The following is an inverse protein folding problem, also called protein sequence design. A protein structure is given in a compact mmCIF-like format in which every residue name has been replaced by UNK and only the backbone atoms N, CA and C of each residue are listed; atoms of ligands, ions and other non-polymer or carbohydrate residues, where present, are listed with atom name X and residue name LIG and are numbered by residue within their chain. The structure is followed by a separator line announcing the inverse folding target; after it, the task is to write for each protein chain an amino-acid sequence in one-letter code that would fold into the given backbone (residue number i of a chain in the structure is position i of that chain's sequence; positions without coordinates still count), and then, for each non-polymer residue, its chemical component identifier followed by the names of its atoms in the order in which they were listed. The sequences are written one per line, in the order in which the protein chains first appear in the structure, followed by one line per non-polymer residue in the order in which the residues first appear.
data_IF_026612635436
#
_entry.id   IF_026612635436
#
_cell.length_a   1.000
_cell.length_b   1.000
_cell.length_c   1.000
_cell.angle_alpha   90.00
_cell.angle_beta   90.00
_cell.angle_gamma   90.00
#
_symmetry.space_group_name_H-M   'P 1'
#
loop_
_entity.id
_entity.type
_entity.pdbx_description
1 polymer ?
#
# COMPACT_ATOMS: atom_id res chain seq x y z
N UNK A 1 -6.42 -32.87 -17.30
CA UNK A 1 -7.26 -32.73 -17.98
C UNK A 1 -8.40 -33.10 -17.07
N UNK A 2 -8.52 -34.25 -16.12
CA UNK A 2 -9.84 -35.12 -15.44
C UNK A 2 -9.57 -33.85 -13.93
N UNK A 3 -8.10 -33.92 -14.08
CA UNK A 3 -7.91 -32.99 -12.06
C UNK A 3 -8.16 -31.85 -12.13
N UNK A 4 -7.96 -31.41 -13.51
CA UNK A 4 -8.22 -29.85 -13.21
C UNK A 4 -9.89 -28.98 -13.22
N UNK A 5 -10.46 -30.20 -13.79
CA UNK A 5 -12.14 -29.98 -13.86
C UNK A 5 -12.76 -30.23 -12.11
N UNK A 6 -12.49 -31.37 -11.15
CA UNK A 6 -12.32 -31.22 -9.95
C UNK A 6 -11.51 -30.12 -9.20
N UNK A 7 -10.62 -29.82 -9.37
CA UNK A 7 -9.88 -28.63 -8.66
C UNK A 7 -10.57 -27.16 -8.61
N UNK A 8 -11.04 -27.16 -10.12
CA UNK A 8 -12.00 -25.56 -10.55
C UNK A 8 -13.82 -26.40 -10.28
N UNK A 9 -14.47 -27.43 -9.93
CA UNK A 9 -15.38 -27.21 -8.64
C UNK A 9 -15.11 -27.04 -7.30
N UNK A 10 -14.34 -27.26 -7.07
CA UNK A 10 -13.20 -27.05 -5.41
C UNK A 10 -13.54 -25.81 -5.10
N UNK A 11 -13.06 -24.95 -6.09
CA UNK A 11 -12.67 -23.74 -5.77
C UNK A 11 -13.44 -23.35 -5.97
N UNK A 12 -14.48 -23.29 -6.77
CA UNK A 12 -15.24 -22.96 -6.85
C UNK A 12 -17.18 -22.96 -4.89
N UNK A 13 -16.93 -24.05 -5.01
CA UNK A 13 -17.16 -24.81 -3.41
C UNK A 13 -16.82 -23.53 -2.54
N UNK A 14 -15.31 -23.09 -2.79
CA UNK A 14 -14.26 -22.53 -1.93
C UNK A 14 -15.25 -21.48 -1.54
N UNK A 15 -15.21 -20.86 -2.68
CA UNK A 15 -16.17 -19.41 -2.73
C UNK A 15 -17.39 -18.82 -2.76
N UNK A 16 -18.17 -20.21 -2.95
CA UNK A 16 -19.21 -20.29 -2.30
C UNK A 16 -19.80 -20.02 -1.01
N UNK A 17 -18.84 -20.49 -0.24
CA UNK A 17 -18.90 -20.81 1.00
C UNK A 17 -18.00 -20.40 1.35
N UNK A 18 -17.56 -18.89 1.46
CA UNK A 18 -16.54 -17.78 1.55
C UNK A 18 -17.53 -16.77 1.52
N UNK A 19 -18.43 -16.66 0.53
CA UNK A 19 -19.64 -15.44 0.27
C UNK A 19 -20.52 -15.44 1.53
N UNK A 20 -20.50 -14.59 2.51
CA UNK A 20 -22.18 -14.51 3.15
C UNK A 20 -23.60 -14.20 2.30
N UNK A 21 -23.39 -13.80 1.26
CA UNK A 21 -24.59 -13.46 0.47
C UNK A 21 -24.75 -14.24 -0.61
N UNK A 22 -23.07 -15.42 -0.80
CA UNK A 22 -23.09 -16.08 -2.29
C UNK A 22 -22.96 -15.35 -3.55
N UNK A 23 -23.11 -16.27 -4.47
CA UNK A 23 -22.04 -15.94 -5.98
C UNK A 23 -23.35 -16.15 -6.86
N UNK A 24 -23.72 -15.20 -7.85
CA UNK A 24 -24.56 -14.97 -9.12
C UNK A 24 -23.54 -15.71 -10.47
N UNK A 25 -24.71 -15.93 -11.19
CA UNK A 25 -23.24 -16.57 -12.31
C UNK A 25 -22.52 -15.80 -12.79
N UNK A 26 -22.74 -14.44 -12.76
CA UNK A 26 -22.14 -13.22 -13.66
C UNK A 26 -20.93 -13.66 -12.57
N UNK A 27 -20.62 -13.45 -11.53
CA UNK A 27 -19.77 -13.21 -10.91
C UNK A 27 -18.84 -14.67 -11.34
N UNK A 28 -19.41 -16.20 -10.85
CA UNK A 28 -19.00 -17.46 -11.20
C UNK A 28 -18.17 -17.01 -12.89
N UNK A 29 -18.64 -16.86 -13.72
CA UNK A 29 -18.02 -16.47 -15.37
C UNK A 29 -16.55 -15.11 -14.97
N UNK A 30 -16.71 -14.76 -13.62
CA UNK A 30 -15.64 -13.53 -13.67
C UNK A 30 -14.35 -14.18 -12.92
N UNK A 31 -15.17 -14.73 -12.10
CA UNK A 31 -13.93 -15.60 -10.95
C UNK A 31 -13.26 -16.34 -10.96
N UNK A 32 -13.81 -17.52 -11.93
CA UNK A 32 -13.49 -18.34 -12.92
C UNK A 32 -12.53 -18.23 -14.22
N UNK A 33 -12.83 -17.30 -15.10
CA UNK A 33 -12.58 -16.73 -15.97
C UNK A 33 -13.04 -18.04 -17.13
N UNK A 34 -14.58 -18.35 -16.62
CA UNK A 34 -14.86 -19.09 -17.58
C UNK A 34 -16.39 -19.04 -18.54
N UNK A 35 -16.87 -19.43 -19.95
CA UNK A 35 -18.06 -18.74 -20.18
C UNK A 35 -19.25 -19.29 -19.72
N UNK A 36 -20.31 -18.51 -19.85
CA UNK A 36 -21.52 -19.07 -19.08
C UNK A 36 -21.94 -20.66 -18.95
N UNK A 37 -22.25 -21.37 -20.06
CA UNK A 37 -22.49 -22.61 -19.76
C UNK A 37 -21.21 -23.52 -18.97
N UNK A 38 -20.47 -22.77 -19.05
CA UNK A 38 -19.18 -23.45 -18.11
C UNK A 38 -19.78 -23.14 -16.68
N UNK A 39 -19.86 -22.14 -16.45
CA UNK A 39 -20.47 -21.69 -15.37
C UNK A 39 -21.67 -22.55 -14.42
N UNK A 40 -22.68 -22.65 -15.28
CA UNK A 40 -23.76 -23.46 -14.98
C UNK A 40 -23.39 -24.62 -14.62
N UNK A 41 -22.75 -25.48 -15.71
CA UNK A 41 -22.42 -26.88 -15.49
C UNK A 41 -21.26 -27.02 -14.10
N UNK A 42 -20.68 -25.66 -13.36
CA UNK A 42 -19.44 -25.88 -12.50
C UNK A 42 -20.63 -25.97 -10.90
N UNK A 43 -21.75 -24.48 -11.19
CA UNK A 43 -22.82 -24.60 -9.97
C UNK A 43 -23.16 -25.93 -9.85
N UNK A 44 -23.78 -26.42 -10.77
CA UNK A 44 -24.95 -27.69 -11.36
C UNK A 44 -23.96 -28.44 -10.46
N UNK A 45 -22.75 -28.70 -10.20
CA UNK A 45 -21.88 -29.72 -10.16
C UNK A 45 -21.70 -29.53 -8.32
N UNK A 46 -21.59 -28.11 -7.90
CA UNK A 46 -21.14 -27.57 -6.69
C UNK A 46 -23.06 -28.55 -6.02
N UNK A 47 -23.88 -28.08 -6.30
CA UNK A 47 -25.11 -28.15 -5.87
C UNK A 47 -25.31 -29.30 -5.71
N UNK A 48 -24.91 -30.42 -6.71
CA UNK A 48 -25.05 -31.80 -6.48
C UNK A 48 -23.86 -32.49 -5.63
N UNK A 49 -22.89 -31.95 -5.57
CA UNK A 49 -21.67 -32.36 -4.53
C UNK A 49 -22.06 -31.51 -3.01
N UNK A 50 -22.67 -30.80 -3.18
CA UNK A 50 -23.10 -29.82 -1.85
C UNK A 50 -24.61 -29.71 -1.24
N UNK A 51 -24.90 -30.83 -1.00
CA UNK A 51 -26.58 -30.42 -0.48
C UNK A 51 -27.39 -29.45 -0.27
N UNK A 52 -26.47 -29.23 0.68
CA UNK A 52 -26.56 -27.79 1.90
C UNK A 52 -26.35 -26.46 0.86
N UNK A 53 -26.08 -26.37 -0.18
CA UNK A 53 -25.98 -25.21 -1.31
C UNK A 53 -27.53 -24.18 -1.50
N UNK A 54 -27.71 -23.59 -0.94
CA UNK A 54 -28.42 -22.86 -1.00
C UNK A 54 -29.14 -21.47 -1.78
N UNK A 55 -29.97 -21.45 -2.87
CA UNK A 55 -30.34 -20.40 -3.26
C UNK A 55 -31.23 -19.66 -2.71
N UNK A 56 -30.74 -18.26 -3.52
CA UNK A 56 -31.06 -16.87 -2.97
C UNK A 56 -31.41 -16.00 -3.73
N UNK A 57 -32.44 -15.39 -3.65
CA UNK A 57 -33.15 -13.96 -4.73
C UNK A 57 -32.33 -13.24 -4.37
N UNK A 58 -31.99 -12.76 -5.52
CA UNK A 58 -31.17 -11.27 -6.01
C UNK A 58 -31.89 -10.84 -7.27
N UNK A 59 -32.93 -10.11 -7.35
CA UNK A 59 -33.22 -10.09 -8.48
C UNK A 59 -32.72 -9.04 -9.26
N UNK A 60 -32.42 -9.17 -10.88
CA UNK A 60 -32.99 -10.14 -11.62
C UNK A 60 -32.03 -11.16 -11.46
N UNK A 61 -31.10 -11.61 -10.85
CA UNK A 61 -30.56 -12.31 -10.62
C UNK A 61 -30.55 -13.25 -9.65
N UNK A 62 -29.53 -14.23 -9.43
CA UNK A 62 -29.76 -15.51 -8.65
C UNK A 62 -28.20 -15.73 -7.84
N UNK A 63 -28.73 -15.93 -6.51
CA UNK A 63 -26.91 -16.42 -5.79
C UNK A 63 -27.31 -18.15 -5.09
N UNK A 64 -25.86 -18.04 -5.32
CA UNK A 64 -26.09 -19.62 -4.94
C UNK A 64 -25.11 -19.61 -3.30
N UNK A 65 -25.30 -20.16 -2.33
CA UNK A 65 -24.03 -20.19 -1.29
C UNK A 65 -24.02 -21.37 -0.47
N UNK A 66 -22.93 -21.95 -0.39
CA UNK A 66 -23.05 -23.63 0.90
C UNK A 66 -22.95 -22.38 2.38
N UNK A 67 -24.25 -23.23 2.63
CA UNK A 67 -24.96 -22.76 4.43
C UNK A 67 -23.98 -23.35 4.98
N UNK A 68 -23.01 -22.67 6.18
CA UNK A 68 -22.26 -23.51 7.29
C UNK A 68 -21.04 -23.45 6.51
N UNK A 69 -20.83 -23.42 5.07
CA UNK A 69 -20.01 -23.12 4.98
C UNK A 69 -19.10 -25.13 4.13
N UNK A 70 -17.78 -25.13 3.98
CA UNK A 70 -16.89 -25.98 3.90
C UNK A 70 -16.29 -26.17 5.34
N UNK A 71 -15.94 -27.47 5.55
CA UNK A 71 -15.23 -28.09 6.91
C UNK A 71 -14.72 -27.15 7.15
N UNK A 72 -14.08 -26.93 8.47
CA UNK A 72 -13.64 -25.97 9.09
C UNK A 72 -11.91 -25.97 8.60
N UNK A 73 -11.66 -27.44 8.31
CA UNK A 73 -10.08 -27.95 7.77
C UNK A 73 -10.00 -27.36 6.40
N UNK A 74 -10.93 -27.11 5.43
CA UNK A 74 -10.67 -26.23 4.32
C UNK A 74 -10.45 -24.93 3.98
N UNK A 75 -11.67 -24.20 4.98
CA UNK A 75 -11.23 -22.86 5.37
C UNK A 75 -10.20 -22.45 6.05
N UNK A 76 -9.68 -23.25 6.73
CA UNK A 76 -8.56 -22.77 7.59
C UNK A 76 -7.33 -21.70 6.59
N UNK A 77 -6.96 -21.14 7.36
CA UNK A 77 -5.78 -20.41 6.59
C UNK A 77 -4.23 -21.21 6.83
N UNK A 78 -4.06 -21.23 6.06
CA UNK A 78 -2.39 -22.03 5.30
C UNK A 78 -1.38 -21.35 6.29
N UNK A 79 -0.28 -22.21 6.44
CA UNK A 79 1.10 -22.05 7.29
C UNK A 79 1.58 -20.44 6.71
N UNK A 80 1.69 -20.54 5.11
CA UNK A 80 2.19 -19.42 4.38
C UNK A 80 1.05 -18.03 4.68
N UNK A 81 0.25 -18.31 4.91
CA UNK A 81 -1.06 -16.81 5.08
C UNK A 81 -0.69 -16.19 6.25
N UNK A 82 -0.54 -16.78 7.33
CA UNK A 82 -0.58 -16.91 8.95
C UNK A 82 1.25 -16.42 9.20
N UNK A 83 2.32 -16.75 8.38
CA UNK A 83 3.35 -16.09 8.14
C UNK A 83 3.25 -14.70 7.97
N UNK A 84 2.78 -14.84 6.51
CA UNK A 84 2.94 -13.01 5.81
C UNK A 84 1.86 -11.94 6.27
N UNK A 85 0.79 -12.69 7.35
CA UNK A 85 0.22 -11.94 8.13
C UNK A 85 1.21 -11.75 9.43
N UNK A 86 2.02 -12.20 9.92
CA UNK A 86 2.85 -12.47 11.23
C UNK A 86 3.87 -11.49 11.35
N UNK A 87 4.83 -11.57 9.62
CA UNK A 87 5.47 -10.80 9.42
C UNK A 87 4.95 -9.06 8.84
N UNK A 88 3.82 -8.99 8.32
CA UNK A 88 3.11 -7.61 8.09
C UNK A 88 3.39 -6.81 9.33
N UNK A 89 2.50 -7.85 10.48
CA UNK A 89 2.68 -6.82 11.84
C UNK A 89 3.65 -6.71 12.41
N UNK A 90 4.79 -7.59 12.43
CA UNK A 90 6.08 -7.16 12.77
C UNK A 90 6.90 -6.03 12.13
N UNK A 91 6.65 -6.18 10.57
CA UNK A 91 7.20 -4.81 9.88
C UNK A 91 6.39 -3.89 10.34
N UNK A 92 5.16 -3.48 10.12
CA UNK A 92 4.65 -2.38 10.79
C UNK A 92 5.01 -2.02 12.29
N UNK A 93 5.29 -2.88 13.30
CA UNK A 93 5.71 -2.61 14.29
C UNK A 93 7.08 -2.22 14.31
N UNK A 94 8.20 -2.85 13.87
CA UNK A 94 9.41 -2.01 13.28
C UNK A 94 9.26 -0.74 12.39
N UNK A 95 8.40 -0.15 12.04
CA UNK A 95 8.29 1.03 11.78
C UNK A 95 7.93 1.97 12.40
N UNK A 96 7.37 1.69 13.32
CA UNK A 96 7.11 2.73 14.78
C UNK A 96 5.33 2.61 14.35
N UNK A 97 4.83 1.52 13.73
CA UNK A 97 3.30 1.79 13.86
C UNK A 97 2.90 0.79 14.26
N UNK A 98 2.48 1.08 16.15
CA UNK A 98 2.20 -0.06 16.66
C UNK A 98 0.77 -0.39 16.88
N UNK A 99 -0.35 0.88 16.56
CA UNK A 99 -1.40 0.35 16.14
C UNK A 99 -2.10 -0.38 14.98
N UNK A 100 -1.70 -0.05 14.19
CA UNK A 100 -1.71 -0.98 12.91
C UNK A 100 -1.31 -2.35 13.34
N UNK A 101 0.23 -2.63 13.79
CA UNK A 101 0.29 -3.78 13.82
C UNK A 101 0.00 -4.90 14.79
N UNK A 102 -1.26 -3.60 15.44
CA UNK A 102 -1.93 -4.70 17.00
C UNK A 102 -3.28 -5.11 15.95
N UNK A 103 -3.82 -4.22 15.34
CA UNK A 103 -4.80 -5.16 14.50
C UNK A 103 -4.27 -5.93 13.49
N UNK A 104 -3.83 -5.88 12.78
CA UNK A 104 -3.37 -7.67 12.11
C UNK A 104 -2.88 -8.62 12.84
N UNK A 105 -2.26 -8.37 14.59
CA UNK A 105 -2.26 -9.34 15.64
C UNK A 105 -3.20 -9.81 15.95
N UNK A 106 -4.50 -8.89 15.71
CA UNK A 106 -6.20 -8.67 16.88
C UNK A 106 -6.44 -9.82 15.33
N UNK A 107 -5.84 -9.88 13.94
CA UNK A 107 -6.51 -10.65 13.19
C UNK A 107 -6.26 -12.07 13.35
N UNK A 108 -4.69 -12.12 13.53
CA UNK A 108 -4.29 -13.32 13.54
C UNK A 108 -4.62 -14.10 14.79
N UNK A 109 -4.41 -13.61 15.64
CA UNK A 109 -5.20 -14.24 17.24
C UNK A 109 -6.82 -14.49 16.95
N UNK A 110 -7.54 -14.05 16.31
CA UNK A 110 -8.91 -14.56 15.71
C UNK A 110 -9.41 -15.62 14.76
N UNK A 111 -8.07 -15.44 13.76
CA UNK A 111 -7.80 -16.64 12.95
C UNK A 111 -7.73 -17.89 13.37
N UNK A 112 -6.64 -17.65 14.32
CA UNK A 112 -5.82 -19.09 15.57
C UNK A 112 -7.14 -19.75 16.02
N UNK A 113 -7.82 -18.71 16.71
CA UNK A 113 -8.96 -18.96 17.95
C UNK A 113 -9.86 -19.87 16.73
N UNK A 114 -10.20 -19.74 15.76
CA UNK A 114 -11.30 -20.37 14.63
C UNK A 114 -10.41 -22.25 14.25
N UNK A 115 -9.43 -21.86 14.41
CA UNK A 115 -8.68 -23.01 13.93
C UNK A 115 -9.15 -24.24 15.20
N UNK A 116 -9.09 -25.52 14.42
CA UNK A 116 -8.92 -26.59 15.70
C UNK A 116 -7.65 -27.19 16.10
N UNK A 117 -7.47 -27.45 17.53
CA UNK A 117 -6.31 -27.09 18.50
C UNK A 117 -5.25 -28.39 17.27
N UNK A 118 -6.40 -29.21 17.11
CA UNK A 118 -4.91 -30.28 16.29
C UNK A 118 -4.34 -29.60 15.41
N UNK A 119 -5.16 -28.78 14.65
CA UNK A 119 -4.60 -27.80 13.34
C UNK A 119 -3.47 -27.01 14.04
N UNK A 120 -3.66 -26.42 14.94
CA UNK A 120 -2.66 -25.46 15.35
C UNK A 120 -1.01 -26.06 15.90
N UNK A 121 -1.63 -27.16 16.64
CA UNK A 121 -0.55 -27.43 17.34
C UNK A 121 1.09 -28.24 16.24
N UNK A 122 0.01 -28.94 15.06
CA UNK A 122 0.69 -29.11 13.79
C UNK A 122 1.34 -27.99 12.91
N UNK A 123 0.95 -26.72 13.03
CA UNK A 123 1.42 -25.68 12.52
C UNK A 123 2.15 -25.02 13.01
N UNK A 124 2.18 -24.76 14.39
CA UNK A 124 2.85 -23.75 15.28
C UNK A 124 4.15 -24.29 14.96
N UNK A 125 5.09 -25.44 15.53
CA UNK A 125 6.57 -25.43 14.73
C UNK A 125 7.15 -24.77 14.12
N UNK A 126 6.84 -25.02 12.95
CA UNK A 126 6.92 -24.75 11.53
C UNK A 126 6.67 -22.63 11.59
N UNK A 127 5.39 -22.28 11.95
CA UNK A 127 5.25 -20.98 11.98
C UNK A 127 5.99 -20.67 12.90
N UNK A 128 6.94 -20.88 13.85
CA UNK A 128 7.85 -20.10 14.55
C UNK A 128 9.07 -21.01 14.12
N UNK A 129 9.58 -21.68 13.88
CA UNK A 129 10.78 -21.63 12.95
C UNK A 129 10.99 -20.66 11.76
N UNK A 130 10.30 -20.76 10.73
CA UNK A 130 9.83 -19.34 9.82
C UNK A 130 9.42 -17.72 10.49
N UNK A 131 9.49 -17.79 11.25
CA UNK A 131 9.17 -16.24 12.36
C UNK A 131 10.61 -16.00 12.57
N UNK A 132 10.99 -16.78 13.51
CA UNK A 132 12.60 -16.68 13.48
C UNK A 132 13.73 -16.69 12.80
N UNK A 133 13.47 -17.49 11.57
CA UNK A 133 14.07 -17.16 10.16
C UNK A 133 14.46 -16.39 9.65
N UNK A 134 13.33 -15.59 9.38
CA UNK A 134 12.93 -14.26 8.72
C UNK A 134 13.16 -13.08 9.78
N UNK A 135 14.00 -11.99 9.09
CA UNK A 135 13.59 -10.83 9.93
C UNK A 135 13.44 -10.01 8.66
N UNK A 136 12.98 -8.74 9.11
CA UNK A 136 12.80 -7.25 8.25
C UNK A 136 13.94 -6.82 9.18
N UNK A 137 15.18 -6.21 8.08
CA UNK A 137 16.13 -5.69 8.28
C UNK A 137 15.75 -4.10 8.83
N UNK A 138 15.89 -3.20 10.09
CA UNK A 138 14.98 -2.48 10.37
C UNK A 138 15.66 -1.14 9.45
N UNK A 139 15.11 -0.04 8.40
CA UNK A 139 16.06 0.86 7.96
C UNK A 139 16.10 1.72 9.10
N UNK A 140 17.35 2.08 8.98
CA UNK A 140 17.39 4.36 9.77
C UNK A 140 16.76 5.22 8.88
N UNK A 141 15.34 5.70 9.72
CA UNK A 141 14.69 6.83 9.33
C UNK A 141 13.69 7.42 10.28
N UNK A 142 13.10 8.30 9.75
CA UNK A 142 12.45 9.42 11.51
C UNK A 142 11.41 8.13 11.64
N UNK A 143 11.21 7.81 12.52
CA UNK A 143 9.70 6.88 13.22
C UNK A 143 8.74 7.49 12.68
N UNK A 144 7.30 7.23 12.20
CA UNK A 144 6.47 7.66 11.61
C UNK A 144 5.35 7.84 12.76
N UNK A 145 5.67 8.70 14.00
CA UNK A 145 4.35 9.14 15.00
C UNK A 145 3.26 9.49 13.97
N UNK A 146 2.22 8.38 13.87
CA UNK A 146 1.20 9.11 13.68
C UNK A 146 0.41 9.08 15.10
N UNK A 147 -0.28 10.04 15.97
CA UNK A 147 -0.63 9.71 16.65
C UNK A 147 -2.17 9.66 16.59
N UNK A 148 -2.68 8.22 16.67
CA UNK A 148 -3.11 7.77 16.60
C UNK A 148 -4.92 7.80 16.82
N UNK A 149 -4.92 9.18 17.60
CA UNK A 149 -5.97 9.70 17.41
C UNK A 149 -6.60 10.98 16.58
N UNK A 150 -5.55 11.22 16.16
CA UNK A 150 -5.39 12.08 15.05
C UNK A 150 -5.67 11.71 13.34
N UNK A 151 -5.26 10.11 13.31
CA UNK A 151 -5.56 9.35 12.38
C UNK A 151 -6.90 9.09 12.39
N UNK A 152 -7.31 8.18 13.63
CA UNK A 152 -8.89 8.56 13.77
C UNK A 152 -9.54 9.34 13.21
N UNK A 153 -9.38 10.37 13.62
CA UNK A 153 -10.32 11.99 13.39
C UNK A 153 -9.86 12.00 11.86
N UNK A 154 -8.98 11.88 11.13
CA UNK A 154 -9.02 11.93 9.66
C UNK A 154 -10.07 11.10 9.17
N UNK A 155 -9.24 10.15 9.41
CA UNK A 155 -10.50 8.70 8.90
C UNK A 155 -11.78 8.91 9.09
N UNK A 156 -12.46 9.47 10.47
CA UNK A 156 -14.22 9.73 10.83
C UNK A 156 -14.16 10.93 9.50
N UNK A 157 -13.52 12.05 9.45
CA UNK A 157 -13.80 13.28 8.36
C UNK A 157 -13.77 12.89 7.37
N UNK A 158 -13.14 11.65 6.36
CA UNK A 158 -12.91 11.53 5.39
C UNK A 158 -14.63 10.61 5.20
N UNK A 159 -14.88 9.79 5.79
CA UNK A 159 -15.75 8.84 5.76
C UNK A 159 -17.17 9.64 6.01
N UNK A 160 -17.57 10.30 6.56
CA UNK A 160 -18.73 11.45 6.85
C UNK A 160 -18.71 12.30 5.73
N UNK A 161 -17.63 12.33 5.02
CA UNK A 161 -17.29 13.53 3.91
C UNK A 161 -17.28 14.91 5.08
N UNK A 162 -17.09 15.52 5.91
CA UNK A 162 -16.95 16.31 6.35
C UNK A 162 -15.19 17.19 6.65
N UNK A 163 -15.46 18.89 6.60
CA UNK A 163 -13.76 19.52 6.78
C UNK A 163 -13.08 19.18 7.74
N UNK A 164 -12.01 19.14 7.82
CA UNK A 164 -11.46 18.47 9.04
C UNK A 164 -10.16 20.38 9.53
N UNK A 165 -10.44 20.67 10.39
CA UNK A 165 -9.32 21.93 11.16
C UNK A 165 -8.41 20.77 11.70
N UNK A 166 -7.10 21.95 12.13
CA UNK A 166 -6.21 21.61 12.71
C UNK A 166 -5.27 23.06 12.69
N UNK A 167 -4.10 22.78 14.04
CA UNK A 167 -3.07 23.33 13.71
C UNK A 167 -1.60 22.80 13.29
N UNK A 168 -1.14 23.38 12.25
CA UNK A 168 -0.08 23.10 11.74
C UNK A 168 0.99 23.94 11.95
N UNK A 169 2.47 23.27 12.22
CA UNK A 169 3.45 23.54 13.28
C UNK A 169 4.47 23.21 12.33
N UNK A 170 5.10 24.09 11.65
CA UNK A 170 6.38 23.96 11.32
C UNK A 170 8.03 24.44 11.68
N UNK A 171 8.81 23.99 11.36
CA UNK A 171 9.87 24.37 12.23
C UNK A 171 10.66 25.35 11.66
N UNK A 172 10.77 26.81 12.58
CA UNK A 172 11.22 28.13 12.56
C UNK A 172 9.48 28.54 11.57
N UNK A 173 8.94 28.24 11.81
CA UNK A 173 7.35 29.19 11.38
C UNK A 173 6.16 28.89 12.67
N UNK A 174 5.79 30.21 12.56
CA UNK A 174 4.31 30.09 13.49
C UNK A 174 3.29 29.32 13.38
N UNK A 175 2.82 28.42 14.25
CA UNK A 175 1.77 27.78 14.21
C UNK A 175 1.04 28.92 13.88
N UNK A 176 -0.34 27.78 12.56
CA UNK A 176 -1.42 28.52 11.54
C UNK A 176 -2.21 27.25 11.75
N UNK A 177 -3.57 27.91 11.97
CA UNK A 177 -5.01 27.31 11.84
C UNK A 177 -5.01 26.89 10.66
N UNK A 178 -5.54 25.80 10.15
CA UNK A 178 -6.40 24.76 8.92
C UNK A 178 -7.18 24.39 8.91
N UNK A 179 -7.99 24.73 7.40
CA UNK A 179 -9.39 24.29 7.42
C UNK A 179 -8.92 23.41 6.43
N UNK A 180 -8.94 22.36 6.17
CA UNK A 180 -9.17 21.51 4.08
C UNK A 180 -10.55 20.67 4.17
N UNK A 181 -10.30 20.00 2.86
CA UNK A 181 -11.11 18.97 2.46
C UNK A 181 -10.25 18.06 2.43
N UNK A 182 -10.00 16.96 3.45
CA UNK A 182 -9.22 15.33 3.66
C UNK A 182 -9.65 14.66 2.53
N UNK A 183 -8.37 14.52 1.52
CA UNK A 183 -8.49 13.56 0.15
C UNK A 183 -8.15 12.27 0.59
N UNK A 184 -6.85 11.75 1.59
CA UNK A 184 -6.67 11.19 1.78
C UNK A 184 -5.26 11.05 2.66
N UNK A 185 -4.79 9.65 3.28
CA UNK A 185 -3.32 9.58 4.23
C UNK A 185 -2.30 8.52 3.70
N UNK A 186 -1.20 9.50 3.15
CA UNK A 186 -0.17 9.09 2.44
C UNK A 186 1.03 7.97 3.75
N UNK A 187 1.16 6.79 3.11
CA UNK A 187 1.85 6.70 4.61
C UNK A 187 3.84 5.94 3.92
N UNK A 188 4.52 6.81 4.73
CA UNK A 188 5.78 6.58 4.22
C UNK A 188 7.05 6.75 5.12
N UNK A 189 8.25 7.32 4.65
CA UNK A 189 9.04 7.85 5.69
C UNK A 189 8.37 8.82 7.09
N UNK A 190 7.32 9.25 6.60
CA UNK A 190 6.67 10.35 7.59
C UNK A 190 5.14 10.09 6.85
N UNK A 191 4.05 10.08 7.84
CA UNK A 191 2.97 10.22 7.52
C UNK A 191 2.11 11.40 7.44
N UNK A 192 1.50 11.68 5.79
CA UNK A 192 0.73 12.71 5.71
C UNK A 192 -0.86 12.77 5.20
N UNK A 193 -1.06 13.55 5.59
CA UNK A 193 -2.81 13.97 4.93
C UNK A 193 -2.94 14.88 3.37
N UNK A 194 -3.28 14.00 2.79
CA UNK A 194 -3.73 14.55 1.45
C UNK A 194 -5.25 15.77 1.81
N UNK A 195 -4.64 16.81 1.27
CA UNK A 195 -5.96 17.52 1.88
C UNK A 195 -6.17 18.76 0.40
N UNK A 196 -7.14 19.21 0.33
CA UNK A 196 -7.77 20.37 -0.56
C UNK A 196 -7.66 21.66 0.30
N UNK A 197 -7.04 22.58 0.32
CA UNK A 197 -7.40 23.99 0.50
C UNK A 197 -8.65 24.37 0.32
N UNK A 198 -9.83 24.69 1.44
CA UNK A 198 -11.18 24.88 1.29
C UNK A 198 -11.15 26.30 0.46
N UNK A 199 -10.51 27.22 0.22
CA UNK A 199 -10.39 28.38 -0.35
C UNK A 199 -9.77 28.78 -1.95
N UNK A 200 -9.00 27.87 -1.84
CA UNK A 200 -7.61 27.91 -2.89
C UNK A 200 -8.66 26.74 -3.92
N UNK A 201 -9.12 25.77 -3.26
CA UNK A 201 -8.95 24.40 -3.89
C UNK A 201 -7.47 23.44 -4.04
N UNK A 202 -6.45 24.34 -3.76
CA UNK A 202 -5.45 23.34 -4.37
C UNK A 202 -5.04 22.20 -3.18
N UNK A 203 -4.33 20.89 -3.55
CA UNK A 203 -4.15 20.00 -3.28
C UNK A 203 -2.90 20.41 -2.33
N UNK A 204 -2.66 20.11 -0.87
CA UNK A 204 -1.78 20.38 -0.35
C UNK A 204 -1.41 19.10 0.58
N UNK A 205 -0.05 18.74 0.94
CA UNK A 205 0.28 17.84 2.20
C UNK A 205 1.12 18.00 3.18
N UNK A 206 0.28 17.83 4.71
CA UNK A 206 0.39 18.13 5.88
C UNK A 206 1.13 16.66 6.52
N UNK A 207 2.18 16.81 7.33
CA UNK A 207 2.81 16.15 8.18
C UNK A 207 1.91 15.55 9.18
N UNK A 208 1.51 14.38 9.58
CA UNK A 208 0.92 13.91 11.06
C UNK A 208 1.29 14.81 12.20
N UNK A 209 2.54 14.19 12.55
CA UNK A 209 3.11 14.34 13.59
C UNK A 209 3.39 16.01 13.61
N UNK A 210 3.02 17.44 12.84
CA UNK A 210 2.62 18.13 12.81
C UNK A 210 1.68 18.97 13.15
N UNK A 211 0.42 18.30 13.27
CA UNK A 211 -0.64 18.84 13.16
C UNK A 211 -1.34 18.34 15.27
N UNK A 212 -2.21 19.08 15.48
CA UNK A 212 -2.59 19.22 17.01
C UNK A 212 -3.80 19.85 16.93
N UNK A 213 -5.25 19.88 17.73
CA UNK A 213 -6.30 20.02 17.84
C UNK A 213 -6.88 19.83 16.62
N UNK A 214 -6.63 18.26 16.16
CA UNK A 214 -7.42 17.90 14.96
C UNK A 214 -8.49 17.06 15.49
N UNK A 215 -10.02 18.42 15.00
CA UNK A 215 -11.14 18.15 14.95
C UNK A 215 -12.07 17.93 13.35
N UNK A 216 -13.27 17.07 13.10
CA UNK A 216 -14.25 17.13 11.99
C UNK A 216 -14.78 18.56 12.57
N UNK A 217 -14.65 19.43 11.31
CA UNK A 217 -15.98 20.60 11.43
C UNK A 217 -17.39 20.21 10.75
N UNK A 218 -18.05 20.58 10.95
CA UNK A 218 -19.57 21.25 10.05
C UNK A 218 -19.61 21.25 9.11
N UNK A 219 -20.15 20.71 8.51
CA UNK A 219 -20.62 21.19 6.92
C UNK A 219 -20.03 19.99 5.73
N UNK A 220 -20.01 20.25 4.67
CA UNK A 220 -19.71 19.26 3.51
C UNK A 220 -18.14 19.42 2.79
N UNK A 221 -17.72 18.56 2.96
CA UNK A 221 -16.36 19.19 1.95
C UNK A 221 -15.96 17.35 1.41
N UNK A 222 -15.75 17.09 0.29
CA UNK A 222 -15.19 15.89 -0.52
C UNK A 222 -14.00 16.36 -1.46
N UNK A 223 -13.04 15.31 -2.17
CA UNK A 223 -11.98 15.82 -3.00
C UNK A 223 -12.58 16.54 -4.14
N UNK A 224 -11.52 17.02 -4.84
CA UNK A 224 -11.49 17.98 -6.41
C UNK A 224 -12.13 16.60 -6.77
N UNK A 225 -13.24 17.15 -7.76
CA UNK A 225 -13.44 16.98 -8.59
C UNK A 225 -12.24 15.82 -9.87
N UNK A 226 -12.58 14.40 -9.82
CA UNK A 226 -11.30 13.63 -10.60
C UNK A 226 -10.17 13.65 -10.03
N UNK A 227 -10.28 13.82 -8.53
CA UNK A 227 -8.76 13.48 -7.96
C UNK A 227 -8.70 12.03 -7.57
N UNK A 228 -7.60 11.41 -7.61
CA UNK A 228 -7.20 10.16 -7.53
C UNK A 228 -6.26 10.21 -6.41
N UNK A 229 -6.26 9.90 -5.01
CA UNK A 229 -4.80 9.60 -4.02
C UNK A 229 -4.03 8.43 -4.91
N UNK A 230 -4.14 7.12 -5.34
CA UNK A 230 -2.82 6.45 -6.07
C UNK A 230 -2.03 7.14 -7.17
N UNK A 231 -2.95 7.68 -7.96
CA UNK A 231 -2.54 9.24 -9.41
C UNK A 231 -1.53 9.91 -8.57
N UNK A 232 -2.12 10.70 -7.49
CA UNK A 232 -1.47 12.07 -6.97
C UNK A 232 -0.31 11.38 -6.38
N UNK A 233 -0.23 10.61 -5.61
CA UNK A 233 0.77 9.63 -4.88
C UNK A 233 1.79 9.04 -5.94
N UNK A 234 1.37 8.41 -6.87
CA UNK A 234 2.51 7.97 -7.95
C UNK A 234 3.00 8.68 -8.72
N UNK A 235 2.65 10.44 -8.88
CA UNK A 235 3.80 11.29 -9.71
C UNK A 235 4.53 11.75 -8.81
N UNK A 236 5.03 11.25 -7.95
CA UNK A 236 6.46 11.81 -7.22
C UNK A 236 7.23 10.62 -7.01
N UNK A 237 8.56 10.67 -6.94
CA UNK A 237 9.54 9.91 -6.90
C UNK A 237 9.67 9.58 -5.54
N UNK A 238 9.02 10.64 -4.20
CA UNK A 238 8.90 10.15 -3.16
C UNK A 238 7.37 10.98 -2.55
N UNK A 239 7.43 12.19 -1.60
CA UNK A 239 6.06 12.29 -0.95
C UNK A 239 6.20 13.98 -1.49
N UNK A 240 7.04 14.24 -1.50
CA UNK A 240 7.24 15.68 -2.02
C UNK A 240 6.80 15.97 -3.43
N UNK A 241 5.14 16.79 -3.54
CA UNK A 241 4.90 17.25 -4.50
C UNK A 241 5.27 18.56 -5.00
N UNK A 242 6.37 19.16 -6.22
CA UNK A 242 6.39 20.42 -6.75
C UNK A 242 6.39 20.17 -8.32
N UNK A 243 7.06 20.32 -9.00
CA UNK A 243 7.11 20.33 -10.65
C UNK A 243 7.30 18.92 -11.42
N UNK A 244 6.39 18.23 -11.66
CA UNK A 244 6.42 17.26 -12.52
C UNK A 244 7.54 17.67 -13.83
N UNK A 245 8.75 17.18 -13.75
CA UNK A 245 9.44 17.24 -14.46
C UNK A 245 10.46 15.10 -15.19
N UNK A 246 10.66 15.81 -16.76
CA UNK A 246 10.87 14.16 -17.27
C UNK A 246 12.42 14.21 -16.89
N UNK A 247 12.98 13.00 -15.89
CA UNK A 247 14.34 12.46 -15.25
C UNK A 247 14.50 11.32 -16.57
N UNK A 248 15.73 12.06 -16.64
CA UNK A 248 16.81 11.26 -17.70
C UNK A 248 18.35 11.00 -16.67
N UNK A 249 18.16 9.89 -16.37
CA UNK A 249 19.51 9.46 -15.65
C UNK A 249 20.55 8.58 -16.41
N UNK A 250 21.55 8.99 -16.58
CA UNK A 250 22.77 7.55 -17.36
C UNK A 250 23.30 6.83 -16.24
N UNK A 251 23.82 5.46 -16.32
CA UNK A 251 24.37 4.83 -15.49
C UNK A 251 25.05 4.11 -15.72
N UNK A 252 26.58 4.02 -15.60
CA UNK A 252 27.29 3.38 -16.04
C UNK A 252 27.51 2.15 -15.85
N UNK A 253 28.64 1.32 -16.84
CA UNK A 253 28.11 -0.45 -16.83
C UNK A 253 28.44 -0.96 -15.67
N UNK A 254 29.13 -0.64 -14.50
CA UNK A 254 29.26 -1.41 -12.84
C UNK A 254 28.21 -0.83 -12.25
N UNK A 255 27.01 -0.18 -12.38
CA UNK A 255 25.90 0.11 -11.91
C UNK A 255 24.62 -0.06 -12.74
N UNK A 256 24.62 -1.02 -14.19
CA UNK A 256 23.88 -1.55 -15.02
C UNK A 256 22.89 -2.50 -14.26
N UNK A 257 23.30 -3.10 -13.53
CA UNK A 257 22.26 -4.62 -13.52
C UNK A 257 21.83 -4.31 -12.26
N UNK A 258 22.01 -3.90 -11.27
CA UNK A 258 21.27 -2.99 -9.87
C UNK A 258 19.99 -2.03 -9.99
N UNK A 259 20.80 -1.17 -11.40
CA UNK A 259 19.26 0.05 -11.57
C UNK A 259 18.46 -0.34 -12.83
N UNK A 260 18.33 -2.21 -13.69
CA UNK A 260 17.70 -2.61 -14.05
C UNK A 260 16.73 -3.75 -12.92
N UNK A 261 17.53 -3.70 -12.14
CA UNK A 261 16.95 -4.56 -10.72
C UNK A 261 16.30 -3.66 -10.18
N UNK A 262 16.45 -2.40 -10.20
CA UNK A 262 15.80 -1.10 -8.98
C UNK A 262 14.45 -0.36 -10.23
N UNK A 263 13.73 -0.48 -8.78
CA UNK A 263 11.78 0.64 -9.49
C UNK A 263 12.19 1.83 -9.27
N UNK A 264 12.68 2.40 -10.00
CA UNK A 264 12.66 4.33 -9.84
C UNK A 264 11.39 4.61 -9.71
N UNK A 265 10.79 4.44 -10.59
CA UNK A 265 8.76 5.02 -10.63
C UNK A 265 7.93 4.53 -11.69
N UNK A 266 6.79 4.28 -11.28
CA UNK A 266 5.70 3.80 -12.19
C UNK A 266 6.28 4.03 -13.42
N UNK A 267 6.26 5.06 -13.94
CA UNK A 267 6.57 5.63 -15.72
C UNK A 267 7.76 5.22 -16.07
N UNK A 268 8.38 4.29 -15.27
CA UNK A 268 10.18 4.03 -15.86
C UNK A 268 10.03 3.52 -17.76
N UNK A 269 11.27 3.74 -18.01
CA UNK A 269 11.83 3.33 -19.04
C UNK A 269 12.94 2.58 -18.49
N UNK A 270 13.94 1.98 -18.74
CA UNK A 270 15.28 1.55 -19.02
C UNK A 270 15.64 0.99 -20.70
N UNK A 271 16.82 1.27 -20.74
CA UNK A 271 17.89 1.21 -22.26
C UNK A 271 18.90 0.92 -21.99
N UNK A 272 19.48 -0.12 -22.88
CA UNK A 272 20.62 -0.41 -22.45
C UNK A 272 21.51 0.35 -23.81
N UNK A 273 22.84 0.92 -23.55
CA UNK A 273 23.75 1.75 -24.18
C UNK A 273 25.01 0.60 -24.75
N UNK A 274 25.53 1.05 -26.43
CA UNK A 274 26.54 0.06 -26.28
C UNK A 274 28.06 -0.01 -25.67
N UNK A 275 27.94 0.87 -24.60
CA UNK A 275 28.96 0.66 -23.57
C UNK A 275 29.00 -0.05 -22.36
N UNK A 276 27.51 -0.75 -22.49
CA UNK A 276 27.28 -1.75 -21.26
C UNK A 276 26.53 -0.89 -20.08
N UNK A 277 26.37 0.08 -20.16
CA UNK A 277 25.40 1.09 -19.51
C UNK A 277 23.77 1.28 -19.76
N UNK A 278 23.50 1.94 -18.87
CA UNK A 278 21.46 1.84 -19.20
C UNK A 278 21.42 3.34 -19.49
N UNK A 279 20.16 3.83 -19.87
CA UNK A 279 19.58 5.58 -19.79
C UNK A 279 18.38 4.54 -18.94
N UNK A 280 17.76 5.33 -18.20
CA UNK A 280 16.71 5.21 -17.11
C UNK A 280 16.09 6.37 -17.70
N UNK A 281 14.77 6.64 -17.95
CA UNK A 281 13.67 7.63 -17.80
C UNK A 281 12.58 7.56 -17.16
N UNK A 282 12.09 8.26 -16.57
CA UNK A 282 10.59 8.71 -16.10
C UNK A 282 10.08 10.24 -16.03
N UNK A 283 8.77 10.34 -15.21
CA UNK A 283 8.53 11.67 -15.25
C UNK A 283 8.07 11.71 -13.60
N UNK A 284 8.54 12.38 -13.10
CA UNK A 284 8.05 12.37 -11.78
C UNK A 284 8.55 13.94 -10.80
N UNK A 285 7.82 13.85 -9.69
CA UNK A 285 8.23 15.51 -8.80
C UNK A 285 8.98 14.87 -8.05
N UNK A 286 9.28 15.88 -7.00
CA UNK A 286 9.94 15.36 -5.77
C UNK A 286 11.48 15.27 -6.22
N UNK A 287 11.98 16.03 -6.84
CA UNK A 287 13.30 16.38 -7.39
C UNK A 287 14.16 15.91 -5.68
N UNK A 288 14.17 16.77 -5.11
CA UNK A 288 14.88 16.80 -3.30
C UNK A 288 14.96 15.08 -2.83
N UNK A 289 13.89 14.68 -3.10
CA UNK A 289 13.97 13.04 -2.26
C UNK A 289 14.92 12.24 -3.63
N UNK A 290 14.79 12.45 -4.46
CA UNK A 290 15.29 11.61 -5.67
C UNK A 290 17.05 12.22 -5.65
N UNK A 291 17.51 13.29 -5.33
CA UNK A 291 18.77 14.06 -5.39
C UNK A 291 19.66 13.63 -4.29
N UNK A 292 19.12 12.98 -2.95
CA UNK A 292 18.80 12.39 -2.15
C UNK A 292 19.30 10.72 -2.32
N UNK A 293 18.65 10.15 -2.95
CA UNK A 293 18.35 8.71 -3.46
C UNK A 293 19.50 8.79 -4.31
N UNK A 294 20.06 9.44 -5.49
CA UNK A 294 21.11 9.72 -6.49
C UNK A 294 22.48 9.58 -5.21
N UNK A 295 22.41 9.76 -3.95
CA UNK A 295 23.96 9.91 -3.30
C UNK A 295 24.17 8.71 -3.23
N UNK A 296 23.26 7.81 -2.88
CA UNK A 296 23.60 6.30 -2.54
C UNK A 296 23.84 5.84 -4.09
N UNK A 297 24.34 5.90 -4.88
CA UNK A 297 24.98 5.48 -6.45
C UNK A 297 26.42 6.40 -7.12
N UNK A 298 26.58 7.16 -5.88
CA UNK A 298 27.77 7.89 -5.98
C UNK A 298 27.87 8.08 -7.72
N UNK A 299 28.91 7.89 -8.26
CA UNK A 299 30.12 8.44 -9.35
C UNK A 299 28.91 7.57 -10.56
N UNK A 300 28.48 6.34 -10.26
CA UNK A 300 27.37 5.30 -11.12
C UNK A 300 26.77 5.89 -11.90
N UNK A 301 25.93 7.28 -11.14
CA UNK A 301 24.73 7.97 -12.12
C UNK A 301 25.14 9.58 -12.15
N UNK A 302 24.55 9.44 -13.99
CA UNK A 302 24.52 10.92 -14.17
C UNK A 302 23.73 11.40 -14.40
N UNK A 303 23.07 12.58 -13.90
CA UNK A 303 22.11 13.47 -14.63
C UNK A 303 21.78 13.98 -15.40
N UNK A 304 21.08 13.49 -16.56
CA UNK A 304 21.32 14.19 -17.67
C UNK A 304 20.22 15.35 -18.20
N UNK A 305 18.80 15.04 -17.41
CA UNK A 305 17.87 15.97 -16.85
C UNK A 305 17.20 15.75 -15.62
N UNK A 306 16.35 16.35 -15.43
CA UNK A 306 16.54 17.68 -15.85
C UNK A 306 17.65 18.37 -15.01
N UNK A 307 17.63 20.19 -15.49
CA UNK A 307 18.87 21.27 -15.02
C UNK A 307 18.67 21.01 -13.72
N UNK A 308 17.27 21.39 -13.24
CA UNK A 308 16.80 21.74 -11.35
C UNK A 308 16.83 20.64 -10.96
N UNK A 309 17.03 19.23 -11.07
CA UNK A 309 17.72 18.22 -10.21
C UNK A 309 19.12 18.50 -9.94
N UNK A 310 20.12 18.64 -11.22
CA UNK A 310 21.25 18.91 -11.06
C UNK A 310 21.63 19.82 -9.88
N UNK A 311 20.87 21.28 -9.50
CA UNK A 311 20.94 22.07 -8.85
C UNK A 311 20.92 22.03 -7.56
N UNK A 312 19.65 21.19 -7.50
CA UNK A 312 18.89 20.42 -6.36
C UNK A 312 20.27 19.92 -5.49
N UNK A 313 20.66 18.79 -5.68
CA UNK A 313 22.31 17.71 -5.78
C UNK A 313 22.99 18.86 -5.64
N UNK A 314 23.33 19.47 -6.36
CA UNK A 314 24.68 20.20 -6.08
C UNK A 314 24.28 21.09 -4.75
N UNK A 315 22.98 22.16 -4.22
CA UNK A 315 22.76 22.42 -3.22
C UNK A 315 22.73 21.55 -1.70
N UNK A 316 22.54 20.60 -1.97
CA UNK A 316 22.36 19.61 -1.04
C UNK A 316 23.60 18.99 -0.35
N UNK A 317 24.83 18.74 -1.85
CA UNK A 317 26.20 18.74 -1.42
C UNK A 317 27.40 19.81 -0.80
N UNK A 318 26.67 20.78 -1.39
CA UNK A 318 27.20 21.87 -0.82
C UNK A 318 26.91 22.42 0.93
N UNK A 319 25.67 21.92 1.18
CA UNK A 319 25.58 21.61 2.82
C UNK A 319 25.72 20.67 3.60
N UNK A 320 25.86 19.45 2.61
CA UNK A 320 26.49 18.30 3.42
C UNK A 320 27.82 18.85 3.93
N UNK A 321 28.99 19.07 2.57
CA UNK A 321 30.02 20.31 3.15
C UNK A 321 30.29 20.89 4.31
N UNK A 322 29.27 21.79 3.76
CA UNK A 322 29.81 22.94 4.90
C UNK A 322 29.58 21.92 6.60
N UNK A 323 28.52 21.37 6.91
CA UNK A 323 28.45 20.33 8.17
C UNK A 323 29.73 19.37 8.20
N UNK A 324 30.24 18.67 7.47
CA UNK A 324 32.06 17.99 7.26
C UNK A 324 32.55 19.23 8.31
N UNK A 325 32.47 20.52 7.69
CA UNK A 325 33.67 21.20 7.95
C UNK A 325 33.55 22.08 9.17
N UNK A 326 32.46 22.41 9.91
CA UNK A 326 31.93 22.71 10.84
C UNK A 326 32.06 21.80 11.84
N UNK A 327 32.38 20.28 11.96
CA UNK A 327 32.57 19.66 12.65
C UNK A 327 34.33 18.97 12.98
N UNK A 328 34.54 20.00 12.37
CA UNK A 328 36.45 19.86 12.69
C UNK A 328 36.71 21.32 12.90
N UNK A 329 35.92 22.30 13.56
CA UNK A 329 36.19 23.28 14.21
C UNK A 329 35.84 22.86 15.76
#
# INVERSE_FOLDING_TARGET
MRHDKAATVLDLARRMAASAEGLTLGEIERELDVGRRTAERLRDAVIMLFPQTEEGSDPPNKRWRIRGGLSAFEQAPTTAELIELAKAAQALRASGEPGRAAALEGLERKLKSAMRSTTLNRLAPDLEALVRAETIAVQAGPRPSADEAVLAEIRQAILAGRPLAFIYSRPGAEARSRSVAPCGVMFGRANYLVAADRESGRIQTFRLDRMSAVRAEEGVASPPAGFDLQSFASQSFGIYQDEIEDVVLAISPEGADEARAWRWHPTQSIEDQPDGGVVVRFRASGMRELAWHLFTWGEQVRIVNPPRLKAVMAGELAAARRALDQAQA
#
